data_IF_979420917425
#
_entry.id   IF_979420917425
#
_cell.length_a   1.000
_cell.length_b   1.000
_cell.length_c   1.000
_cell.angle_alpha   90.00
_cell.angle_beta   90.00
_cell.angle_gamma   90.00
#
_symmetry.space_group_name_H-M   'P 1'
#
loop_
_entity.id
_entity.type
_entity.pdbx_description
1 polymer ?
#
# COMPACT_ATOMS: atom_id res chain seq x y z
N UNK A 1 -24.32 -25.11 -0.33
CA UNK A 1 -24.98 -26.33 -1.98
C UNK A 1 -23.81 -27.13 -2.00
N UNK A 2 -22.71 -26.10 -2.76
CA UNK A 2 -21.42 -27.47 -3.43
C UNK A 2 -20.94 -28.29 -1.90
N UNK A 3 -20.44 -27.50 -1.00
CA UNK A 3 -20.03 -28.10 0.37
C UNK A 3 -20.93 -29.55 1.06
N UNK A 4 -22.05 -29.30 0.47
CA UNK A 4 -23.09 -30.44 1.23
C UNK A 4 -23.07 -31.59 0.10
N UNK A 5 -23.00 -31.34 -1.43
CA UNK A 5 -23.20 -32.15 -1.99
C UNK A 5 -21.64 -33.21 -2.20
N UNK A 6 -20.37 -32.17 -1.59
CA UNK A 6 -19.46 -32.78 -1.88
C UNK A 6 -19.40 -33.79 -0.62
N UNK A 7 -19.76 -33.08 0.79
CA UNK A 7 -19.89 -34.13 1.70
C UNK A 7 -20.69 -35.90 1.50
N UNK A 8 -22.07 -35.46 0.75
CA UNK A 8 -22.59 -36.39 0.43
C UNK A 8 -22.06 -37.57 -0.82
N UNK A 9 -21.05 -36.63 -1.01
CA UNK A 9 -20.36 -37.60 -2.51
C UNK A 9 -19.45 -38.35 -1.39
N UNK A 10 -18.75 -37.50 -0.55
CA UNK A 10 -17.49 -38.54 0.08
C UNK A 10 -17.85 -39.14 1.55
N UNK A 11 -18.85 -39.11 1.97
CA UNK A 11 -19.64 -39.56 3.37
C UNK A 11 -19.71 -41.30 2.90
N UNK A 12 -19.22 -41.95 3.60
CA UNK A 12 -19.43 -43.39 3.10
C UNK A 12 -18.20 -43.80 2.16
N UNK A 13 -17.01 -43.14 1.39
CA UNK A 13 -16.60 -43.77 0.24
C UNK A 13 -15.05 -43.62 1.22
N UNK A 14 -13.71 -44.16 0.66
CA UNK A 14 -12.62 -44.13 1.20
C UNK A 14 -11.90 -43.32 1.05
N UNK A 15 -11.79 -42.43 2.33
CA UNK A 15 -10.46 -41.26 2.69
C UNK A 15 -9.75 -41.11 2.92
N UNK A 16 -8.84 -40.85 2.01
CA UNK A 16 -7.42 -41.02 2.07
C UNK A 16 -7.04 -39.41 2.48
N UNK A 17 -6.83 -39.55 4.29
CA UNK A 17 -6.60 -38.28 5.17
C UNK A 17 -5.40 -37.70 4.44
N UNK A 18 -4.06 -38.83 3.98
CA UNK A 18 -2.89 -38.50 3.98
C UNK A 18 -2.77 -37.96 2.50
N UNK A 19 -3.41 -38.33 1.42
CA UNK A 19 -3.28 -37.22 0.18
C UNK A 19 -3.99 -35.97 0.50
N UNK A 20 -5.02 -35.77 1.56
CA UNK A 20 -5.62 -34.41 1.99
C UNK A 20 -4.90 -33.67 2.75
N UNK A 21 -3.95 -34.32 3.76
CA UNK A 21 -2.69 -33.66 4.54
C UNK A 21 -1.62 -32.88 3.29
N UNK A 22 -1.18 -33.62 2.43
CA UNK A 22 -0.57 -33.53 1.15
C UNK A 22 -0.49 -32.63 0.25
N UNK A 23 -1.81 -32.49 -0.23
CA UNK A 23 -2.54 -31.65 -0.74
C UNK A 23 -3.02 -30.32 -0.02
N UNK A 24 -2.58 -30.20 1.30
CA UNK A 24 -2.88 -28.74 2.53
C UNK A 24 -1.44 -27.86 2.21
N UNK A 25 -1.72 -26.47 1.52
CA UNK A 25 -0.42 -25.72 1.96
C UNK A 25 -0.52 -24.83 3.12
N UNK A 26 0.07 -25.28 4.13
CA UNK A 26 -0.42 -23.87 5.27
C UNK A 26 0.30 -22.92 4.86
N UNK A 27 -0.15 -21.76 4.93
CA UNK A 27 0.36 -20.68 4.57
C UNK A 27 1.75 -20.22 5.96
N UNK A 28 2.03 -20.19 5.63
CA UNK A 28 3.34 -19.64 6.76
C UNK A 28 3.45 -17.76 6.97
N UNK A 29 3.07 -17.96 8.19
CA UNK A 29 2.56 -16.73 8.53
C UNK A 29 4.05 -15.62 8.77
N UNK A 30 3.83 -14.44 8.20
CA UNK A 30 5.03 -13.57 8.01
C UNK A 30 5.30 -12.99 9.49
N UNK A 31 6.67 -13.74 10.00
CA UNK A 31 7.21 -13.25 11.23
C UNK A 31 7.41 -12.31 11.05
N UNK A 32 8.42 -12.20 10.39
CA UNK A 32 9.60 -10.39 9.99
C UNK A 32 8.23 -9.65 9.39
N UNK A 33 9.35 -8.21 9.67
CA UNK A 33 8.61 -7.09 8.82
C UNK A 33 8.16 -7.03 7.79
N UNK A 34 6.30 -6.40 7.72
CA UNK A 34 5.42 -6.93 6.48
C UNK A 34 4.61 -5.63 6.60
N UNK A 35 4.10 -5.70 5.46
CA UNK A 35 2.81 -4.69 5.24
C UNK A 35 1.33 -5.55 5.40
N UNK A 36 0.23 -4.88 6.28
CA UNK A 36 -0.19 -5.19 6.39
C UNK A 36 -1.78 -4.92 5.37
N UNK A 37 -2.60 -6.03 4.62
CA UNK A 37 -3.30 -5.05 3.90
C UNK A 37 -4.35 -5.65 5.01
N UNK A 38 -5.54 -4.28 5.59
CA UNK A 38 -6.97 -4.58 5.93
C UNK A 38 -8.09 -4.51 5.44
N UNK A 39 -8.72 -4.11 6.19
CA UNK A 39 -10.35 -3.68 5.81
C UNK A 39 -11.27 -5.06 4.94
N UNK A 40 -11.67 -4.03 3.80
CA UNK A 40 -12.68 -4.67 2.99
C UNK A 40 -11.98 -6.14 2.13
N UNK A 41 -12.34 -6.54 1.32
CA UNK A 41 -11.90 -7.87 0.13
C UNK A 41 -11.58 -6.94 -0.99
N UNK A 42 -10.04 -7.02 -0.88
CA UNK A 42 -9.53 -6.50 -2.06
C UNK A 42 -9.81 -7.81 -2.94
N UNK A 43 -9.97 -7.16 -4.41
CA UNK A 43 -9.69 -7.61 -5.97
C UNK A 43 -8.32 -7.88 -5.72
N UNK A 44 -7.84 -9.44 -6.64
CA UNK A 44 -6.07 -10.59 -6.43
C UNK A 44 -5.69 -9.28 -7.55
N UNK A 45 -6.22 -8.56 -8.52
CA UNK A 45 -5.45 -7.52 -9.30
C UNK A 45 -4.81 -6.52 -8.90
N UNK A 46 -5.92 -5.97 -8.05
CA UNK A 46 -5.06 -4.84 -7.04
C UNK A 46 -4.21 -5.23 -5.84
N UNK A 47 -4.94 -6.64 -5.45
CA UNK A 47 -3.45 -6.43 -4.41
C UNK A 47 -2.20 -7.06 -5.31
N UNK A 48 -2.08 -7.75 -6.11
CA UNK A 48 -1.00 -8.21 -7.14
C UNK A 48 -0.29 -6.68 -7.23
N UNK A 49 -1.02 -5.49 -8.11
CA UNK A 49 -0.55 -4.22 -7.70
C UNK A 49 0.02 -3.72 -6.76
N UNK A 50 -0.46 -3.91 -5.50
CA UNK A 50 -0.03 -3.15 -3.86
C UNK A 50 1.21 -4.45 -3.54
N UNK A 51 1.10 -5.32 -3.80
CA UNK A 51 2.30 -6.31 -3.34
C UNK A 51 3.53 -5.82 -4.46
N UNK A 52 3.28 -5.81 -5.53
CA UNK A 52 4.49 -5.13 -6.33
C UNK A 52 5.14 -4.06 -6.20
N UNK A 53 4.19 -2.87 -5.22
CA UNK A 53 4.36 -1.84 -5.33
C UNK A 53 5.79 -1.77 -3.82
N UNK A 54 5.11 -2.76 -2.93
CA UNK A 54 6.13 -2.36 -1.78
C UNK A 54 7.09 -3.19 -1.66
N UNK A 55 8.18 -2.46 -0.45
CA UNK A 55 9.44 -2.93 -0.54
C UNK A 55 9.43 -4.15 0.60
N UNK A 56 8.29 -4.53 1.41
CA UNK A 56 8.73 -5.60 2.38
C UNK A 56 7.24 -6.39 1.69
N UNK A 57 7.52 -7.82 2.72
CA UNK A 57 6.17 -8.44 2.37
C UNK A 57 4.91 -7.99 2.45
N UNK A 58 4.18 -8.46 1.77
CA UNK A 58 2.42 -7.99 1.92
C UNK A 58 1.81 -9.08 2.80
N UNK A 59 1.14 -8.82 3.66
CA UNK A 59 0.30 -10.10 4.26
C UNK A 59 -1.40 -9.62 3.84
N UNK A 60 -2.50 -10.35 3.48
CA UNK A 60 -3.55 -9.94 3.12
C UNK A 60 -4.75 -10.71 4.12
N UNK A 61 -4.59 -9.64 4.91
CA UNK A 61 -5.95 -9.52 6.05
C UNK A 61 -7.13 -9.15 6.05
N UNK A 62 -7.39 -9.20 4.79
CA UNK A 62 -8.14 -8.40 3.97
C UNK A 62 -9.81 -9.19 4.50
N UNK A 63 -11.14 -8.84 4.85
CA UNK A 63 -12.52 -9.29 4.88
C UNK A 63 -12.42 -10.90 4.32
N UNK A 64 -12.58 -11.87 4.71
CA UNK A 64 -13.26 -12.74 3.51
C UNK A 64 -11.65 -13.47 2.30
N UNK A 65 -10.85 -12.84 2.62
CA UNK A 65 -9.62 -13.17 1.05
C UNK A 65 -9.03 -14.44 1.84
N UNK A 66 -8.14 -13.42 3.64
CA UNK A 66 -7.47 -14.57 4.04
C UNK A 66 -7.81 -15.78 4.86
N UNK A 67 -8.93 -16.48 3.88
CA UNK A 67 -9.81 -17.66 4.49
C UNK A 67 -9.37 -18.93 4.47
N UNK A 68 -7.79 -19.10 4.16
CA UNK A 68 -7.16 -20.08 4.36
C UNK A 68 -7.07 -20.52 5.05
N UNK A 69 -7.23 -22.15 5.56
CA UNK A 69 -7.47 -22.37 7.00
C UNK A 69 -5.92 -22.27 7.40
N UNK A 70 -5.87 -21.80 8.68
CA UNK A 70 -4.32 -21.23 9.47
C UNK A 70 -3.14 -22.46 8.94
N UNK A 71 -1.91 -21.98 9.82
CA UNK A 71 -0.49 -22.65 9.86
C UNK A 71 -0.55 -23.69 10.61
N UNK A 72 -2.13 -24.36 10.52
CA UNK A 72 -2.08 -25.82 11.49
C UNK A 72 -2.19 -27.09 10.40
N UNK A 73 -1.48 -27.69 10.19
CA UNK A 73 -1.85 -28.75 9.78
C UNK A 73 -3.03 -29.97 9.92
N UNK A 74 -3.47 -30.67 8.88
CA UNK A 74 -4.82 -31.47 9.88
C UNK A 74 -4.50 -32.52 10.29
N UNK A 75 -5.09 -32.75 11.14
CA UNK A 75 -4.79 -33.67 12.00
C UNK A 75 -4.20 -35.27 11.36
N UNK A 76 -3.54 -35.96 11.76
CA UNK A 76 -2.56 -37.54 11.17
C UNK A 76 -3.44 -38.00 11.79
N UNK A 77 -4.06 -38.92 10.35
CA UNK A 77 -5.08 -40.36 10.78
C UNK A 77 -6.36 -40.34 11.11
N UNK A 78 -6.56 -38.93 10.56
CA UNK A 78 -7.88 -38.67 10.99
C UNK A 78 -9.13 -39.33 10.11
N UNK A 79 -10.40 -39.46 10.20
CA UNK A 79 -11.42 -40.26 9.50
C UNK A 79 -12.07 -38.99 9.11
N UNK A 80 -12.66 -39.04 8.00
CA UNK A 80 -13.49 -37.52 6.79
C UNK A 80 -14.35 -36.92 7.66
N UNK A 81 -14.75 -37.60 9.16
CA UNK A 81 -15.86 -36.58 9.30
C UNK A 81 -14.79 -35.68 10.60
N UNK A 82 -13.75 -36.77 11.42
CA UNK A 82 -13.31 -35.62 12.02
C UNK A 82 -12.20 -34.53 11.20
N UNK A 83 -11.70 -34.72 10.29
CA UNK A 83 -11.19 -33.56 9.21
C UNK A 83 -12.05 -32.64 9.19
N UNK A 84 -13.54 -33.12 8.80
CA UNK A 84 -14.77 -31.84 8.34
C UNK A 84 -14.58 -31.16 9.66
N UNK A 85 -14.98 -31.63 10.58
CA UNK A 85 -15.07 -31.37 11.57
C UNK A 85 -13.43 -30.28 12.17
N UNK A 86 -12.43 -30.51 12.04
CA UNK A 86 -11.19 -29.77 11.92
C UNK A 86 -11.47 -28.83 11.21
N UNK A 87 -11.97 -28.71 9.94
CA UNK A 87 -11.89 -28.11 8.81
C UNK A 87 -13.02 -27.06 9.11
N UNK A 88 -14.08 -27.17 9.59
CA UNK A 88 -14.77 -26.15 9.96
C UNK A 88 -14.64 -25.41 10.99
N UNK A 89 -14.03 -26.20 11.95
CA UNK A 89 -13.29 -25.26 13.12
C UNK A 89 -12.63 -23.79 12.76
N UNK A 90 -11.44 -24.98 12.09
CA UNK A 90 -10.19 -23.47 11.76
C UNK A 90 -11.06 -22.34 10.97
N UNK A 91 -12.00 -22.87 9.79
CA UNK A 91 -12.76 -21.78 9.10
C UNK A 91 -13.43 -20.70 10.13
N UNK A 92 -14.31 -21.36 11.19
CA UNK A 92 -14.74 -20.02 11.89
C UNK A 92 -14.01 -19.19 13.14
N UNK A 93 -12.73 -20.39 13.34
CA UNK A 93 -12.42 -19.78 14.19
C UNK A 93 -11.21 -19.01 13.52
N UNK A 94 -11.40 -17.85 12.21
CA UNK A 94 -10.74 -17.20 11.39
C UNK A 94 -11.11 -15.79 11.82
N UNK A 95 -10.62 -14.56 11.69
CA UNK A 95 -10.72 -13.34 12.04
C UNK A 95 -12.35 -12.79 11.23
N UNK A 96 -13.24 -12.75 11.83
CA UNK A 96 -14.54 -12.54 11.44
C UNK A 96 -14.17 -10.82 10.68
N UNK A 97 -15.41 -10.69 9.88
CA UNK A 97 -15.56 -9.52 9.41
C UNK A 97 -16.12 -8.24 10.19
N UNK A 98 -15.48 -6.81 9.89
CA UNK A 98 -16.25 -6.32 11.25
C UNK A 98 -17.71 -6.10 11.28
N UNK A 99 -18.32 -6.94 10.72
CA UNK A 99 -19.89 -7.22 10.47
C UNK A 99 -20.58 -8.05 11.68
N UNK A 100 -19.70 -8.64 12.05
CA UNK A 100 -19.73 -9.28 13.25
C UNK A 100 -18.86 -8.82 14.99
N UNK A 101 -19.62 -9.33 16.05
CA UNK A 101 -19.79 -8.67 17.11
C UNK A 101 -18.80 -8.58 17.75
N UNK A 102 -17.51 -9.00 17.53
CA UNK A 102 -16.39 -9.18 17.79
C UNK A 102 -15.23 -8.78 17.34
N UNK A 103 -14.80 -7.56 17.45
CA UNK A 103 -13.56 -6.87 17.04
C UNK A 103 -12.25 -7.42 17.52
N UNK A 104 -12.19 -7.77 18.74
CA UNK A 104 -11.13 -8.75 19.23
C UNK A 104 -10.07 -9.10 18.42
N UNK A 105 -10.89 -9.93 17.52
CA UNK A 105 -9.41 -10.56 16.69
C UNK A 105 -8.88 -9.85 15.59
N UNK A 106 -9.91 -8.64 15.31
CA UNK A 106 -9.51 -7.33 14.12
C UNK A 106 -8.14 -6.84 14.74
N UNK A 107 -8.66 -6.51 16.17
CA UNK A 107 -7.46 -5.26 16.72
C UNK A 107 -6.11 -5.81 17.01
N UNK A 108 -5.80 -6.65 17.21
CA UNK A 108 -4.37 -8.00 17.11
C UNK A 108 -3.85 -7.89 15.74
N UNK A 109 -4.68 -7.46 14.42
CA UNK A 109 -4.04 -7.24 13.44
C UNK A 109 -3.33 -6.08 12.64
N UNK A 110 -3.69 -4.89 13.38
CA UNK A 110 -3.18 -3.60 13.88
C UNK A 110 -1.97 -3.71 14.50
N UNK A 111 -2.45 -4.37 15.42
CA UNK A 111 -1.65 -3.84 17.14
C UNK A 111 -0.35 -4.94 16.81
N UNK A 112 0.00 -5.77 15.62
CA UNK A 112 0.67 -6.58 15.87
C UNK A 112 2.21 -5.89 14.99
N UNK A 113 3.55 -6.18 16.40
CA UNK A 113 4.71 -5.32 16.50
C UNK A 113 5.46 -5.45 15.13
N UNK A 114 5.28 -6.41 14.40
CA UNK A 114 5.67 -7.19 13.08
C UNK A 114 5.36 -6.30 11.79
N UNK A 115 4.51 -5.70 12.02
CA UNK A 115 3.53 -4.90 10.69
C UNK A 115 4.41 -3.16 10.81
N UNK A 116 4.49 -2.68 10.14
CA UNK A 116 5.89 -1.76 9.40
C UNK A 116 4.27 -0.70 9.50
N UNK A 117 3.87 -1.22 8.29
CA UNK A 117 3.01 -0.64 7.93
C UNK A 117 1.53 -0.84 7.23
N UNK A 118 0.28 -0.28 7.54
CA UNK A 118 -0.61 -0.33 6.83
C UNK A 118 -1.49 -0.19 5.72
N UNK A 119 -1.70 -0.52 4.87
CA UNK A 119 -3.20 -0.60 3.40
C UNK A 119 -4.44 -0.96 3.91
N UNK A 120 -4.88 0.26 4.40
CA UNK A 120 -6.56 0.09 4.20
C UNK A 120 -7.31 0.42 3.24
N UNK A 121 -8.03 -1.09 2.76
CA UNK A 121 -9.01 -1.03 1.54
C UNK A 121 -10.50 -1.00 2.34
N UNK A 122 -11.00 -0.08 1.64
CA UNK A 122 -12.55 0.23 1.93
C UNK A 122 -12.99 0.11 0.20
N UNK A 123 -14.29 -0.38 0.48
CA UNK A 123 -15.25 -0.51 -0.89
C UNK A 123 -16.34 0.15 -0.29
N UNK A 124 -16.34 1.16 -2.09
CA UNK A 124 -17.70 2.21 -2.37
C UNK A 124 -19.07 1.28 -1.23
N UNK A 125 -19.89 1.56 -0.51
CA UNK A 125 -20.77 1.08 -0.26
C UNK A 125 -20.87 0.06 1.45
N UNK A 126 -19.67 -0.02 1.64
CA UNK A 126 -19.04 -0.50 2.80
C UNK A 126 -18.81 0.39 4.07
N UNK A 127 -20.12 0.34 4.84
CA UNK A 127 -19.53 1.23 5.67
C UNK A 127 -19.20 0.80 7.09
N UNK A 128 -18.99 0.00 7.27
CA UNK A 128 -18.33 -1.16 8.27
C UNK A 128 -17.05 -0.90 8.49
N UNK A 129 -16.07 -0.82 7.38
CA UNK A 129 -14.62 -0.47 7.19
C UNK A 129 -14.27 0.29 7.40
N UNK A 130 -15.64 1.51 6.96
CA UNK A 130 -15.04 3.32 7.08
C UNK A 130 -14.95 3.54 8.62
N UNK A 131 -15.82 2.62 9.31
CA UNK A 131 -15.92 3.09 10.95
C UNK A 131 -14.51 2.42 11.33
N UNK A 132 -14.12 1.85 11.06
CA UNK A 132 -12.83 0.76 11.29
C UNK A 132 -11.71 1.63 11.04
N UNK A 133 -11.82 2.16 9.97
CA UNK A 133 -10.49 2.76 9.21
C UNK A 133 -10.27 4.12 10.28
N UNK A 134 -11.79 4.79 10.60
CA UNK A 134 -11.53 6.15 11.14
C UNK A 134 -11.33 5.25 12.98
N UNK A 135 -11.14 4.29 13.82
CA UNK A 135 -10.57 3.26 14.25
C UNK A 135 -9.20 3.40 14.23
N UNK A 136 -8.79 2.96 13.35
CA UNK A 136 -7.23 2.37 13.22
C UNK A 136 -6.46 3.67 13.13
N UNK A 137 -6.93 5.08 12.15
CA UNK A 137 -6.46 6.44 12.57
C UNK A 137 -5.90 6.65 13.17
N UNK A 138 -6.54 6.58 14.41
CA UNK A 138 -6.76 7.22 15.80
C UNK A 138 -5.69 6.19 16.55
N UNK A 139 -5.39 5.42 16.38
CA UNK A 139 -4.86 4.37 17.26
C UNK A 139 -3.44 3.62 16.66
N UNK A 140 -3.16 3.85 15.32
CA UNK A 140 -1.87 3.23 15.11
C UNK A 140 -0.83 4.32 14.70
N UNK A 141 0.77 3.83 15.06
CA UNK A 141 1.77 4.55 14.93
C UNK A 141 2.52 4.27 13.91
N UNK A 142 2.24 3.17 13.34
CA UNK A 142 2.69 2.93 11.74
C UNK A 142 2.24 3.76 10.75
N UNK A 143 3.26 3.51 9.37
CA UNK A 143 2.24 4.64 8.29
C UNK A 143 0.85 3.58 8.07
N UNK A 144 0.17 4.71 7.37
CA UNK A 144 -1.32 4.32 6.84
C UNK A 144 -1.70 4.62 6.06
N UNK A 145 -1.86 4.27 4.38
CA UNK A 145 -2.75 4.35 3.71
C UNK A 145 -4.08 3.92 3.20
N UNK A 146 -4.79 4.56 3.14
CA UNK A 146 -6.29 4.35 2.58
C UNK A 146 -6.39 4.02 1.17
N UNK A 147 -7.02 2.86 0.90
CA UNK A 147 -7.39 2.62 -0.07
C UNK A 147 -8.86 2.47 -0.64
N UNK A 148 -9.47 3.26 -1.59
CA UNK A 148 -11.04 2.81 -2.10
C UNK A 148 -11.32 2.66 -3.35
N UNK A 149 -11.97 1.72 -3.30
CA UNK A 149 -12.62 0.82 -4.57
C UNK A 149 -14.02 0.85 -4.85
N UNK A 150 -14.44 0.44 -5.65
CA UNK A 150 -16.21 0.31 -6.08
C UNK A 150 -15.91 -0.91 -7.06
N UNK A 151 -14.85 -2.14 -7.44
CA UNK A 151 -14.66 -3.24 -8.08
C UNK A 151 -14.66 -2.58 -9.60
N UNK A 152 -14.52 -1.27 -9.82
CA UNK A 152 -14.37 -1.05 -11.30
C UNK A 152 -12.43 -0.84 -11.51
N UNK A 153 -12.04 -1.20 -12.85
CA UNK A 153 -10.54 -0.84 -12.97
C UNK A 153 -10.39 0.56 -13.36
N UNK A 154 -10.49 1.29 -12.12
CA UNK A 154 -10.38 2.99 -12.51
C UNK A 154 -9.05 3.45 -11.95
N UNK A 155 -8.39 4.03 -12.58
CA UNK A 155 -6.95 5.15 -12.60
C UNK A 155 -5.73 4.38 -11.96
N UNK A 156 -6.03 3.67 -12.38
CA UNK A 156 -4.56 2.37 -12.13
C UNK A 156 -3.21 3.36 -11.44
N UNK A 157 -2.92 3.99 -12.41
CA UNK A 157 -1.46 4.87 -12.38
C UNK A 157 -1.54 5.49 -11.10
N UNK A 158 -3.34 6.68 -10.55
CA UNK A 158 -3.27 7.26 -9.21
C UNK A 158 -2.82 6.55 -8.15
N UNK A 159 -3.05 5.14 -8.11
CA UNK A 159 -2.97 4.19 -7.11
C UNK A 159 -2.15 3.89 -7.05
N UNK A 160 -1.27 3.61 -8.18
CA UNK A 160 0.18 3.13 -8.24
C UNK A 160 1.12 4.18 -7.33
N UNK A 161 0.94 5.62 -8.18
CA UNK A 161 1.76 7.05 -7.35
C UNK A 161 1.34 6.34 -5.93
N UNK A 162 0.59 6.85 -5.39
CA UNK A 162 -0.13 6.32 -4.05
C UNK A 162 0.58 5.51 -3.47
N UNK A 163 0.38 4.13 -4.12
CA UNK A 163 1.22 2.72 -3.39
C UNK A 163 2.72 3.51 -3.41
N UNK A 164 3.42 3.57 -4.07
CA UNK A 164 4.55 4.26 -4.52
C UNK A 164 5.09 5.08 -3.38
N UNK A 165 4.29 6.36 -3.03
CA UNK A 165 4.46 7.17 -2.24
C UNK A 165 4.40 6.88 -0.39
N UNK A 166 3.73 5.63 -0.32
CA UNK A 166 3.59 5.12 0.61
C UNK A 166 4.81 4.13 0.90
N UNK A 167 5.27 3.34 0.10
CA UNK A 167 5.97 2.60 0.42
C UNK A 167 7.73 3.29 0.49
N UNK A 168 7.47 4.66 0.14
CA UNK A 168 8.68 5.28 0.33
C UNK A 168 8.32 6.01 1.95
N UNK A 169 7.80 6.19 2.41
CA UNK A 169 7.37 6.78 3.92
C UNK A 169 7.64 5.12 4.52
N UNK A 170 7.68 4.18 4.45
CA UNK A 170 7.73 2.68 5.01
C UNK A 170 9.58 2.87 5.57
N UNK A 171 10.53 2.94 4.39
CA UNK A 171 12.02 3.19 4.49
C UNK A 171 12.43 4.69 4.76
N UNK A 172 12.75 4.59 6.08
CA UNK A 172 13.34 6.53 6.46
C UNK A 172 14.82 5.90 6.64
N UNK A 173 15.54 4.98 6.44
CA UNK A 173 17.06 4.39 6.38
C UNK A 173 17.29 4.83 4.85
N UNK A 174 16.34 4.78 4.17
CA UNK A 174 16.96 4.99 2.82
C UNK A 174 17.12 6.61 2.46
N UNK A 175 16.54 7.26 3.00
CA UNK A 175 16.61 8.56 3.24
C UNK A 175 17.77 9.21 4.39
N UNK A 176 17.94 8.68 5.40
CA UNK A 176 19.39 8.30 6.09
C UNK A 176 20.60 8.48 4.87
N UNK A 177 20.49 7.52 4.71
CA UNK A 177 21.70 7.04 3.87
C UNK A 177 22.13 7.43 2.57
N UNK A 178 21.05 8.55 1.88
CA UNK A 178 21.15 9.33 0.90
C UNK A 178 21.49 11.14 1.28
N UNK A 179 21.55 11.31 2.21
CA UNK A 179 21.94 12.26 3.17
C UNK A 179 23.69 11.77 3.24
N UNK A 180 23.78 10.83 3.99
CA UNK A 180 25.23 10.60 4.23
C UNK A 180 26.09 10.14 3.60
N UNK A 181 25.64 9.64 1.95
CA UNK A 181 26.71 8.99 0.92
C UNK A 181 27.11 10.09 0.21
N UNK A 182 26.96 11.30 0.10
CA UNK A 182 27.34 12.07 -1.11
C UNK A 182 27.62 12.99 -0.66
N UNK A 183 28.29 13.92 0.20
CA UNK A 183 28.40 15.14 0.89
C UNK A 183 30.18 15.20 0.57
N UNK A 184 30.53 14.40 -0.21
CA UNK A 184 32.33 14.99 -0.20
C UNK A 184 32.63 15.48 -1.63
N UNK A 185 31.46 16.37 -2.32
CA UNK A 185 31.74 17.64 -3.49
C UNK A 185 31.36 18.79 -2.86
N UNK A 186 32.41 19.53 -2.71
CA UNK A 186 32.59 20.91 -2.80
C UNK A 186 30.78 21.49 -3.12
N UNK A 187 29.78 21.64 -2.60
CA UNK A 187 28.67 22.11 -3.23
C UNK A 187 28.89 23.70 -2.90
N UNK A 188 29.13 24.17 -4.34
CA UNK A 188 29.14 25.36 -4.84
C UNK A 188 27.94 26.13 -3.75
N UNK A 189 27.71 26.96 -3.00
CA UNK A 189 26.68 27.73 -2.21
C UNK A 189 25.88 28.45 -3.38
N UNK A 190 24.39 27.36 -2.94
CA UNK A 190 23.81 27.86 -4.43
C UNK A 190 23.18 29.23 -3.71
N UNK A 191 22.23 30.06 -4.94
CA UNK A 191 21.73 31.35 -4.18
C UNK A 191 20.44 31.22 -3.21
N UNK A 192 20.04 29.93 -2.33
CA UNK A 192 19.77 30.24 -1.76
C UNK A 192 17.97 29.87 -2.15
N UNK A 193 17.86 29.35 -3.31
CA UNK A 193 16.63 29.18 -3.81
C UNK A 193 16.36 27.46 -3.95
N UNK A 194 14.59 27.48 -3.61
CA UNK A 194 14.28 25.93 -3.72
C UNK A 194 13.62 25.54 -4.52
N UNK A 195 12.86 25.20 -4.91
CA UNK A 195 11.74 24.94 -6.05
C UNK A 195 11.16 23.31 -5.68
N UNK A 196 9.71 23.57 -5.95
CA UNK A 196 8.87 22.25 -5.96
C UNK A 196 8.27 22.06 -7.35
N UNK A 197 7.55 21.02 -7.61
CA UNK A 197 6.57 20.90 -8.71
C UNK A 197 6.01 19.51 -8.27
N UNK A 198 4.64 19.97 -8.89
CA UNK A 198 3.67 18.98 -8.30
C UNK A 198 3.00 18.50 -9.75
N UNK A 199 3.12 18.25 -9.97
CA UNK A 199 3.16 17.43 -11.96
C UNK A 199 1.65 15.77 -11.84
N UNK A 200 0.32 17.00 -11.43
CA UNK A 200 -1.04 16.51 -12.32
C UNK A 200 -1.26 15.71 -13.07
N UNK A 201 -1.99 15.26 -13.64
CA UNK A 201 -2.57 14.89 -14.63
C UNK A 201 -3.51 15.66 -15.43
N UNK A 202 -3.66 16.75 -15.20
CA UNK A 202 -4.48 18.31 -15.29
C UNK A 202 -3.53 19.29 -15.80
N UNK A 203 -3.19 19.59 -14.34
CA UNK A 203 -2.02 20.54 -14.38
C UNK A 203 -0.48 20.44 -13.77
N UNK A 204 0.38 21.29 -13.84
CA UNK A 204 1.56 20.85 -13.13
C UNK A 204 1.60 22.51 -12.66
N UNK A 205 2.00 22.42 -11.44
CA UNK A 205 2.40 23.56 -10.47
C UNK A 205 3.73 23.67 -9.56
N UNK A 206 4.30 25.40 -10.03
CA UNK A 206 5.57 25.16 -9.52
C UNK A 206 5.71 25.93 -8.70
N UNK A 207 6.62 26.16 -7.70
CA UNK A 207 6.48 27.17 -6.49
C UNK A 207 7.97 27.52 -6.35
N UNK A 208 8.83 28.47 -6.55
CA UNK A 208 9.92 28.91 -5.88
C UNK A 208 9.79 29.41 -4.79
N UNK A 209 10.74 29.51 -3.88
CA UNK A 209 10.88 29.98 -2.80
C UNK A 209 12.52 30.50 -2.41
N UNK A 210 12.56 31.72 -1.69
CA UNK A 210 14.30 31.72 -1.23
C UNK A 210 14.52 31.00 0.10
N UNK A 211 15.54 31.42 0.50
CA UNK A 211 16.35 31.04 1.64
C UNK A 211 15.55 31.77 3.30
N UNK A 212 14.61 32.62 3.04
CA UNK A 212 13.77 33.33 4.40
C UNK A 212 12.16 31.91 3.94
N UNK A 213 12.31 31.42 3.04
CA UNK A 213 10.66 30.48 3.11
C UNK A 213 10.09 31.48 2.39
N UNK A 214 10.12 32.58 1.53
CA UNK A 214 8.69 33.32 1.27
C UNK A 214 8.69 32.87 -0.29
N UNK A 215 7.59 32.88 -0.85
CA UNK A 215 7.31 32.63 -2.30
C UNK A 215 7.95 33.95 -3.18
N UNK A 216 8.71 33.57 -3.73
CA UNK A 216 8.86 34.37 -5.44
C UNK A 216 8.92 34.39 -6.38
N UNK A 217 7.67 33.11 -6.56
CA UNK A 217 6.87 32.96 -7.76
C UNK A 217 6.10 31.59 -7.89
N UNK A 218 4.90 31.67 -8.46
CA UNK A 218 4.28 30.74 -8.23
C UNK A 218 3.41 30.06 -9.65
N UNK A 219 3.76 28.93 -10.08
CA UNK A 219 2.78 29.08 -11.37
C UNK A 219 1.96 27.54 -12.08
N UNK A 220 1.36 27.48 -12.14
CA UNK A 220 0.27 26.53 -12.88
C UNK A 220 -0.30 26.34 -14.43
N UNK A 221 0.31 25.69 -14.89
CA UNK A 221 0.33 25.11 -16.60
C UNK A 221 -0.59 24.01 -16.79
N UNK A 222 -0.79 23.71 -17.54
CA UNK A 222 -1.57 22.53 -18.05
C UNK A 222 -0.44 21.45 -17.98
N UNK A 223 -0.59 20.18 -18.01
CA UNK A 223 0.49 19.47 -17.93
C UNK A 223 0.66 19.17 -19.43
N UNK A 224 -0.50 18.57 -20.20
CA UNK A 224 -0.11 18.71 -21.68
C UNK A 224 0.16 16.99 -21.92
N UNK A 225 0.67 16.90 -23.06
CA UNK A 225 0.65 15.12 -23.66
C UNK A 225 1.68 14.88 -22.71
N UNK A 226 2.40 15.12 -21.54
CA UNK A 226 3.36 14.36 -20.63
C UNK A 226 4.05 14.82 -19.25
N UNK A 227 3.87 14.33 -18.28
CA UNK A 227 4.27 15.22 -17.23
C UNK A 227 5.10 15.45 -17.02
N UNK A 228 6.61 15.14 -17.76
CA UNK A 228 7.93 15.55 -17.53
C UNK A 228 8.23 16.36 -18.59
N UNK A 229 7.36 16.33 -19.47
CA UNK A 229 7.52 17.86 -20.75
C UNK A 229 6.84 18.79 -20.17
N UNK A 230 5.50 18.33 -19.33
CA UNK A 230 4.70 19.46 -18.26
C UNK A 230 5.48 20.59 -17.39
N UNK A 231 6.44 19.76 -16.72
CA UNK A 231 6.82 19.71 -15.77
C UNK A 231 8.23 21.02 -15.68
N UNK A 232 8.94 20.30 -16.79
CA UNK A 232 10.19 20.84 -17.49
C UNK A 232 9.81 22.55 -18.46
N UNK A 233 8.56 22.13 -18.93
CA UNK A 233 8.26 23.47 -19.34
C UNK A 233 7.12 24.75 -17.88
N UNK A 234 6.64 23.84 -17.10
CA UNK A 234 6.71 24.77 -15.54
C UNK A 234 7.61 25.01 -14.91
N UNK A 235 8.53 24.10 -15.06
CA UNK A 235 10.21 25.18 -14.40
C UNK A 235 10.41 26.22 -14.97
N UNK A 236 10.68 25.80 -16.59
CA UNK A 236 11.45 27.05 -17.42
C UNK A 236 10.36 28.74 -17.18
N UNK A 237 8.92 28.32 -17.23
CA UNK A 237 8.54 29.88 -16.82
C UNK A 237 8.63 29.99 -15.35
N UNK A 238 8.46 29.23 -14.59
CA UNK A 238 8.90 29.93 -13.18
C UNK A 238 10.06 30.29 -12.78
N UNK A 239 11.28 30.05 -13.77
CA UNK A 239 12.27 30.39 -13.23
C UNK A 239 12.53 31.91 -14.42
N UNK A 240 12.13 32.06 -15.49
CA UNK A 240 12.02 32.85 -16.59
C UNK A 240 11.08 34.32 -15.31
N UNK A 241 10.56 34.05 -14.77
CA UNK A 241 9.30 34.86 -14.35
C UNK A 241 10.19 35.64 -13.05
N UNK A 242 11.26 34.75 -12.18
CA UNK A 242 11.33 34.65 -11.55
C UNK A 242 12.85 35.47 -11.13
N UNK A 243 12.81 35.52 -12.77
CA UNK A 243 14.49 36.01 -13.18
C UNK A 243 16.08 35.36 -12.73
N UNK A 244 15.65 33.97 -12.71
CA UNK A 244 16.61 32.98 -12.06
C UNK A 244 16.66 32.00 -13.47
N UNK A 245 17.85 31.14 -12.85
CA UNK A 245 18.55 30.28 -14.06
C UNK A 245 18.16 28.97 -13.01
N UNK A 246 18.34 27.83 -13.60
CA UNK A 246 18.31 26.48 -13.24
C UNK A 246 19.64 26.41 -12.19
N UNK A 247 20.46 26.73 -12.27
CA UNK A 247 21.98 26.53 -11.42
C UNK A 247 21.52 27.37 -9.80
N UNK A 248 20.73 28.12 -9.75
CA UNK A 248 20.32 28.88 -9.13
C UNK A 248 19.54 28.60 -8.06
N UNK A 249 18.91 26.73 -8.33
CA UNK A 249 17.83 26.08 -7.77
C UNK A 249 18.56 25.27 -6.57
N UNK A 250 19.16 25.52 -5.38
CA UNK A 250 19.59 24.72 -4.63
C UNK A 250 19.16 23.20 -4.35
N UNK A 251 17.54 23.00 -4.04
CA UNK A 251 17.40 21.54 -4.31
C UNK A 251 15.61 22.17 -4.81
N UNK A 252 15.52 20.77 -5.96
CA UNK A 252 14.26 20.74 -6.35
C UNK A 252 13.36 19.13 -6.04
N UNK A 253 12.27 19.66 -5.56
CA UNK A 253 11.21 18.57 -4.69
C UNK A 253 10.35 18.16 -5.75
N UNK A 254 9.56 17.10 -6.39
CA UNK A 254 8.84 16.66 -7.39
C UNK A 254 7.99 15.70 -6.69
N UNK A 255 6.74 15.86 -6.83
CA UNK A 255 5.57 15.43 -6.71
C UNK A 255 4.48 15.06 -7.57
N UNK A 256 3.71 14.29 -7.40
CA UNK A 256 2.47 14.40 -8.05
C UNK A 256 2.65 12.62 -8.51
N UNK A 257 2.08 12.73 -10.25
CA UNK A 257 1.49 11.73 -10.86
C UNK A 257 3.11 11.49 -11.94
N UNK A 258 3.64 12.53 -12.17
CA UNK A 258 4.62 13.14 -13.03
C UNK A 258 6.71 12.81 -12.30
N UNK A 259 6.19 12.51 -11.11
CA UNK A 259 7.68 12.78 -10.13
C UNK A 259 8.65 12.27 -10.81
N UNK A 260 8.67 10.92 -11.07
CA UNK A 260 9.48 9.67 -11.17
C UNK A 260 10.06 10.02 -13.19
N UNK A 261 9.33 10.35 -13.51
CA UNK A 261 9.61 11.06 -15.18
C UNK A 261 10.84 12.25 -14.86
N UNK A 262 10.36 13.43 -13.90
CA UNK A 262 11.32 14.28 -14.04
C UNK A 262 12.54 14.10 -13.64
N UNK A 263 13.62 14.39 -14.57
CA UNK A 263 15.07 13.80 -14.28
C UNK A 263 15.83 15.31 -13.52
N UNK A 264 16.49 14.47 -12.53
CA UNK A 264 17.09 15.91 -11.88
C UNK A 264 16.39 16.52 -10.71
N UNK A 265 15.15 15.88 -10.31
CA UNK A 265 14.61 16.08 -8.99
C UNK A 265 15.55 15.35 -7.80
N UNK A 266 16.07 16.06 -6.50
CA UNK A 266 16.51 15.23 -5.47
C UNK A 266 15.62 14.92 -4.80
#
# INVERSE_FOLDING_TARGET
KGLAKAYAQYKGTEFDAGKFRAAFHAQEKITKSHIAVLGARMGQELFEMTSKAMPLPVENDTCVHNRSVGNILPPEGASFDEMMDWYAGELLGQIPCMRMMDPTGRKKLYNDPSVAGIIYHTVKFCDFYSFEYAEIKNHTDVPLLKIESDYTIQSSGQLLTRLEAFAESIQPETLEQTIDGDTKGERKMGKGYFAGIDSGSTSTDVVILNKDHEIVTSIILPTGAGAAIGADRALAEALKEAGLQREDIDALVTTGYGRTAIKNGD
#
